data_IF_052157921636
#
_entry.id   IF_052157921636
#
_cell.length_a   1.000
_cell.length_b   1.000
_cell.length_c   1.000
_cell.angle_alpha   90.00
_cell.angle_beta   90.00
_cell.angle_gamma   90.00
#
_symmetry.space_group_name_H-M   'P 1'
#
loop_
_entity.id
_entity.type
_entity.pdbx_description
1 polymer ?
#
# COMPACT_ATOMS: atom_id res chain seq x y z
N UNK A 1 -10.24 1.07 -35.42
CA UNK A 1 -8.74 1.35 -34.90
C UNK A 1 -8.62 1.85 -33.57
N UNK A 2 -9.87 2.62 -33.16
CA UNK A 2 -9.74 3.26 -31.88
C UNK A 2 -9.54 2.95 -30.66
N UNK A 3 -10.41 0.66 -30.59
CA UNK A 3 -10.40 0.55 -29.89
C UNK A 3 -8.72 0.15 -28.93
N UNK A 4 -7.60 0.11 -29.71
CA UNK A 4 -6.11 -0.13 -29.54
C UNK A 4 -5.24 1.31 -28.80
N UNK A 5 -5.95 2.13 -28.77
CA UNK A 5 -5.30 3.72 -28.41
C UNK A 5 -6.40 3.76 -27.14
N UNK A 6 -7.42 3.22 -26.62
CA UNK A 6 -7.82 3.12 -25.59
C UNK A 6 -7.19 2.19 -24.44
N UNK A 7 -6.69 1.05 -25.33
CA UNK A 7 -6.56 0.35 -24.16
C UNK A 7 -5.07 0.38 -23.62
N UNK A 8 -4.01 1.18 -24.81
CA UNK A 8 -2.21 1.03 -24.37
C UNK A 8 -2.86 2.38 -23.60
N UNK A 9 -3.56 3.48 -23.50
CA UNK A 9 -3.73 3.84 -22.21
C UNK A 9 -4.26 4.25 -21.07
N UNK A 10 -5.57 2.99 -20.92
CA UNK A 10 -5.75 2.29 -19.70
C UNK A 10 -4.95 1.21 -19.55
N UNK A 11 -3.82 -0.05 -20.25
CA UNK A 11 -2.94 -0.01 -19.03
C UNK A 11 -1.62 0.96 -18.77
N UNK A 12 -1.51 2.09 -19.44
CA UNK A 12 -0.23 3.27 -18.77
C UNK A 12 -0.80 3.20 -17.39
N UNK A 13 -2.44 3.90 -16.95
CA UNK A 13 -2.57 4.33 -15.90
C UNK A 13 -2.47 2.93 -14.95
N UNK A 14 -2.91 1.93 -15.07
CA UNK A 14 -2.39 0.68 -13.93
C UNK A 14 -1.59 0.76 -13.75
N UNK A 15 -0.40 0.60 -14.65
CA UNK A 15 0.86 0.64 -14.45
C UNK A 15 1.24 1.56 -13.78
N UNK A 16 1.20 2.73 -13.75
CA UNK A 16 1.72 3.86 -13.10
C UNK A 16 1.06 3.99 -11.53
N UNK A 17 -0.70 3.45 -11.59
CA UNK A 17 -0.99 3.50 -10.26
C UNK A 17 -0.21 2.22 -9.53
N UNK A 18 -0.01 1.18 -9.67
CA UNK A 18 0.54 0.23 -8.69
C UNK A 18 1.94 0.03 -8.98
N UNK A 19 2.84 0.85 -10.00
CA UNK A 19 4.13 1.02 -9.61
C UNK A 19 4.32 2.42 -8.65
N UNK A 20 3.83 3.16 -8.18
CA UNK A 20 3.30 4.23 -7.55
C UNK A 20 2.96 3.77 -6.39
N UNK A 21 2.48 2.73 -5.88
CA UNK A 21 2.34 2.04 -4.79
C UNK A 21 3.20 0.60 -4.30
N UNK A 22 3.69 0.17 -5.09
CA UNK A 22 4.86 -0.53 -5.18
C UNK A 22 6.09 0.17 -4.78
N UNK A 23 6.26 1.34 -5.49
CA UNK A 23 7.63 2.16 -4.83
C UNK A 23 6.97 2.73 -2.99
N UNK A 24 5.62 3.22 -2.96
CA UNK A 24 5.66 2.94 -1.75
C UNK A 24 5.78 2.41 -0.07
N UNK A 25 5.15 1.03 -0.67
CA UNK A 25 5.42 0.19 0.28
C UNK A 25 7.24 -0.55 0.47
N UNK A 26 7.64 -0.40 -1.11
CA UNK A 26 8.91 -0.76 -0.69
C UNK A 26 10.19 0.29 0.22
N UNK A 27 9.55 1.51 0.14
CA UNK A 27 10.11 2.76 0.52
C UNK A 27 9.84 2.77 1.95
N UNK A 28 8.63 2.48 2.28
CA UNK A 28 8.13 1.97 4.00
C UNK A 28 8.41 0.95 4.26
N UNK A 29 8.46 -0.48 3.91
CA UNK A 29 9.20 -1.50 4.39
C UNK A 29 10.47 -0.84 4.65
N UNK A 30 11.73 -1.15 3.33
CA UNK A 30 12.81 -0.94 3.70
C UNK A 30 12.83 0.34 5.15
N UNK A 31 12.45 1.28 4.77
CA UNK A 31 12.85 2.74 6.32
C UNK A 31 12.30 1.78 7.46
N UNK A 32 11.46 0.92 7.57
CA UNK A 32 10.76 0.35 8.67
C UNK A 32 11.60 -1.29 9.23
N UNK A 33 12.14 -2.15 7.74
CA UNK A 33 13.03 -2.96 8.21
C UNK A 33 14.64 -2.61 9.07
N UNK A 34 14.82 -1.54 8.50
CA UNK A 34 16.59 -1.24 8.93
C UNK A 34 16.22 0.19 9.40
N UNK A 35 15.72 1.05 9.54
CA UNK A 35 15.55 2.53 10.13
C UNK A 35 14.69 2.84 10.96
N UNK A 36 13.71 1.59 11.08
CA UNK A 36 12.42 2.37 12.51
C UNK A 36 12.82 3.03 13.49
N UNK A 37 14.21 2.57 14.49
CA UNK A 37 14.54 3.33 15.28
C UNK A 37 14.69 5.18 14.85
N UNK A 38 15.49 5.40 13.71
CA UNK A 38 15.71 6.60 13.38
C UNK A 38 13.89 7.36 12.40
N UNK A 39 13.36 6.29 11.84
CA UNK A 39 12.28 7.38 11.65
C UNK A 39 11.65 7.36 12.75
N UNK A 40 11.68 6.79 13.67
CA UNK A 40 10.70 7.61 14.94
C UNK A 40 11.05 8.54 15.26
N UNK A 41 12.05 8.50 15.44
CA UNK A 41 12.59 9.97 15.97
C UNK A 41 12.54 11.43 14.71
N UNK A 42 13.05 10.76 13.43
CA UNK A 42 11.93 11.41 12.37
C UNK A 42 11.12 12.47 12.74
N UNK A 43 9.83 11.91 13.28
CA UNK A 43 9.01 12.08 12.84
C UNK A 43 8.07 12.25 14.56
N UNK A 44 8.96 12.11 15.49
CA UNK A 44 8.65 12.76 16.53
C UNK A 44 7.81 11.63 17.67
N UNK A 45 7.83 10.22 17.02
CA UNK A 45 6.70 9.40 17.38
C UNK A 45 7.37 8.47 19.13
N UNK A 46 6.73 8.85 19.81
CA UNK A 46 6.55 8.48 21.29
C UNK A 46 4.87 7.51 21.60
N UNK A 47 5.85 6.28 22.55
CA UNK A 47 6.58 6.15 22.29
C UNK A 47 7.13 5.37 21.44
N UNK A 48 8.57 5.35 21.14
CA UNK A 48 9.21 4.50 19.84
C UNK A 48 9.02 2.73 20.14
N UNK A 49 8.80 2.51 18.74
CA UNK A 49 8.55 1.41 18.55
C UNK A 49 9.79 -0.06 20.06
N UNK A 50 9.53 -0.51 20.90
CA UNK A 50 10.24 -1.15 22.02
C UNK A 50 10.47 -2.73 21.36
N UNK A 51 9.75 -3.31 20.77
CA UNK A 51 10.00 -4.76 20.35
C UNK A 51 10.25 -4.94 18.62
N UNK A 52 11.80 -4.78 18.23
CA UNK A 52 12.42 -5.52 17.02
C UNK A 52 11.46 -6.62 16.19
N UNK A 53 11.46 -7.43 16.65
CA UNK A 53 10.60 -8.48 16.15
C UNK A 53 8.79 -8.34 15.60
N UNK A 54 8.39 -7.77 16.22
CA UNK A 54 6.99 -7.28 15.63
C UNK A 54 7.12 -6.15 14.76
N UNK A 55 7.89 -5.00 14.48
CA UNK A 55 8.25 -4.20 13.43
C UNK A 55 8.95 -4.80 12.14
N UNK A 56 9.99 -5.88 12.62
CA UNK A 56 10.59 -6.14 11.32
C UNK A 56 9.51 -6.89 10.39
N UNK A 57 8.49 -7.93 11.46
CA UNK A 57 7.52 -8.82 10.85
C UNK A 57 6.18 -7.61 9.94
N UNK A 58 6.03 -6.76 10.21
CA UNK A 58 5.51 -5.45 9.66
C UNK A 58 5.74 -4.93 8.39
N UNK A 59 7.26 -4.55 8.68
CA UNK A 59 7.99 -4.57 7.47
C UNK A 59 8.18 -5.30 6.61
N UNK A 60 7.88 -6.31 6.51
CA UNK A 60 8.31 -7.72 5.90
C UNK A 60 7.20 -7.74 4.99
N UNK A 61 5.93 -8.03 5.98
CA UNK A 61 4.57 -7.77 5.30
C UNK A 61 4.51 -6.63 4.30
N UNK A 62 4.82 -5.53 4.36
CA UNK A 62 4.65 -4.24 3.93
C UNK A 62 5.80 -4.36 2.23
N UNK A 63 6.72 -4.50 2.52
CA UNK A 63 7.47 -5.11 1.63
C UNK A 63 6.83 -6.42 0.72
N UNK A 64 6.20 -7.27 1.36
CA UNK A 64 5.59 -8.51 0.41
C UNK A 64 4.69 -8.11 -0.22
N UNK A 65 3.55 -6.81 0.17
CA UNK A 65 2.45 -5.63 -0.42
C UNK A 65 3.47 -5.21 -1.66
N UNK A 66 4.14 -4.39 -1.50
CA UNK A 66 5.51 -3.87 -2.63
C UNK A 66 5.94 -4.75 -3.59
N UNK A 67 5.72 -5.80 -3.19
CA UNK A 67 6.34 -6.90 -4.55
C UNK A 67 5.02 -7.11 -5.25
N UNK A 68 3.81 -8.17 -4.47
CA UNK A 68 2.33 -7.91 -4.77
C UNK A 68 2.29 -6.69 -6.44
N UNK A 69 1.96 -5.19 -5.52
CA UNK A 69 1.71 -4.62 -6.62
C UNK A 69 3.29 -4.18 -7.85
N UNK A 70 3.49 -4.40 -7.57
CA UNK A 70 4.42 -4.37 -8.50
C UNK A 70 4.73 -5.46 -9.15
N UNK A 71 4.22 -7.04 -9.52
CA UNK A 71 3.25 -7.85 -10.16
C UNK A 71 2.25 -7.28 -11.04
N UNK A 72 1.15 -6.76 -9.87
CA UNK A 72 0.08 -6.36 -10.50
C UNK A 72 0.55 -5.05 -11.55
N UNK A 73 1.55 -4.40 -11.29
CA UNK A 73 1.76 -3.38 -12.23
C UNK A 73 2.70 -3.75 -13.87
N UNK A 74 2.78 -5.36 -13.52
CA UNK A 74 3.35 -5.56 -14.90
C UNK A 74 1.84 -6.54 -15.71
N UNK A 75 1.21 -7.20 -15.09
CA UNK A 75 0.01 -7.83 -15.47
C UNK A 75 -0.86 -7.97 -14.37
N UNK A 76 -1.95 -6.53 -14.33
CA UNK A 76 -3.14 -6.52 -13.45
C UNK A 76 -4.24 -7.41 -14.22
N UNK A 77 -4.21 -8.45 -14.63
CA UNK A 77 -5.44 -8.72 -15.06
C UNK A 77 -5.02 -10.36 -14.47
N UNK A 78 -3.62 -11.14 -14.63
CA UNK A 78 -3.16 -11.99 -14.15
C UNK A 78 -3.35 -11.70 -12.63
N UNK A 79 -2.66 -10.70 -11.86
CA UNK A 79 -2.73 -10.60 -10.64
C UNK A 79 -3.79 -9.85 -10.19
N UNK A 80 -4.79 -10.00 -10.47
CA UNK A 80 -6.41 -9.07 -9.94
C UNK A 80 -6.52 -9.69 -8.35
N UNK A 81 -6.21 -10.63 -8.36
CA UNK A 81 -6.59 -11.50 -6.75
C UNK A 81 -5.99 -10.54 -5.44
N UNK A 82 -4.70 -10.09 -6.64
CA UNK A 82 -3.67 -9.19 -5.32
C UNK A 82 -4.01 -7.65 -5.32
N UNK A 83 -5.10 -7.43 -6.15
CA UNK A 83 -5.57 -6.41 -6.05
C UNK A 83 -6.78 -6.01 -4.88
N UNK A 84 -7.41 -7.29 -4.63
CA UNK A 84 -8.34 -7.47 -3.89
C UNK A 84 -7.84 -7.60 -2.38
N UNK A 85 -6.49 -8.22 -2.20
CA UNK A 85 -5.84 -8.78 -1.08
C UNK A 85 -4.98 -7.46 -0.58
N UNK A 86 -4.95 -6.11 -1.73
CA UNK A 86 -3.95 -5.10 -1.56
C UNK A 86 -5.25 -4.28 -0.96
N UNK A 87 -6.66 -4.11 -1.21
CA UNK A 87 -7.85 -2.74 -1.02
C UNK A 87 -8.06 -3.32 0.87
N UNK A 88 -8.01 -4.83 1.37
CA UNK A 88 -7.96 -5.84 2.26
C UNK A 88 -7.04 -4.87 3.49
N UNK A 89 -5.60 -5.00 3.04
CA UNK A 89 -4.56 -5.18 3.46
C UNK A 89 -4.41 -3.68 3.93
N UNK A 90 -4.72 -2.75 3.41
CA UNK A 90 -4.13 -1.63 2.92
C UNK A 90 -5.53 -0.55 3.61
N UNK A 91 -6.87 -1.22 4.06
CA UNK A 91 -8.02 -1.10 4.96
C UNK A 91 -7.25 -1.09 6.08
N UNK A 92 -6.54 -2.50 6.62
CA UNK A 92 -6.57 -2.89 7.72
C UNK A 92 -5.58 -2.09 8.62
N UNK A 93 -4.76 -1.90 7.63
CA UNK A 93 -3.28 -0.96 7.71
C UNK A 93 -3.94 0.39 8.64
N UNK A 94 -4.42 0.94 7.78
CA UNK A 94 -5.46 2.40 8.39
C UNK A 94 -6.06 2.41 9.49
N UNK A 95 -7.13 1.27 9.52
CA UNK A 95 -8.02 0.85 10.72
C UNK A 95 -7.10 1.10 11.98
N UNK A 96 -6.02 0.45 11.74
CA UNK A 96 -4.95 -0.48 13.12
C UNK A 96 -4.10 1.62 12.94
N UNK A 97 -3.59 1.69 12.26
CA UNK A 97 -2.70 2.46 12.64
C UNK A 97 -3.81 4.24 12.65
N UNK A 98 -5.06 4.20 12.83
CA UNK A 98 -5.72 5.14 13.67
C UNK A 98 -6.28 5.00 14.80
N UNK A 99 -6.70 3.42 15.14
CA UNK A 99 -6.92 3.00 16.29
C UNK A 99 -5.51 3.22 17.44
N UNK A 100 -4.34 3.02 16.83
CA UNK A 100 -3.23 2.95 17.53
C UNK A 100 -3.00 5.17 17.66
N UNK A 101 -3.50 5.76 17.07
CA UNK A 101 -3.24 7.05 17.07
C UNK A 101 -4.49 7.40 18.01
N UNK A 102 -5.45 7.22 17.92
CA UNK A 102 -6.64 7.50 19.08
C UNK A 102 -6.50 6.73 20.49
N UNK A 103 -5.46 5.82 20.96
CA UNK A 103 -4.97 5.62 21.94
C UNK A 103 -3.82 6.21 22.24
N UNK A 104 -3.49 6.74 21.44
CA UNK A 104 -1.90 7.73 22.19
C UNK A 104 -0.89 6.60 22.03
N UNK A 105 -0.84 5.15 21.04
CA UNK A 105 0.61 4.61 20.69
C UNK A 105 1.29 5.61 19.61
N UNK A 106 0.94 6.33 19.20
CA UNK A 106 1.83 6.72 17.83
C UNK A 106 0.76 8.18 17.55
N UNK A 107 1.68 8.95 16.66
CA UNK A 107 1.55 10.54 16.37
C UNK A 107 0.87 10.37 15.00
N UNK A 108 0.22 12.14 14.45
CA UNK A 108 -0.18 12.52 13.24
C UNK A 108 0.68 12.38 12.53
N UNK A 109 2.00 12.18 12.33
CA UNK A 109 2.08 12.04 11.02
C UNK A 109 2.44 10.72 10.40
N UNK A 110 2.69 10.10 11.45
CA UNK A 110 2.15 8.50 11.21
C UNK A 110 0.86 7.90 10.73
N UNK A 111 -0.18 8.70 11.32
CA UNK A 111 -1.63 8.73 10.46
C UNK A 111 -1.70 9.55 9.39
N UNK A 112 -0.60 10.38 8.88
CA UNK A 112 -1.05 11.16 7.46
C UNK A 112 0.04 10.16 6.61
N UNK A 113 0.75 9.26 7.06
CA UNK A 113 1.97 8.43 5.92
C UNK A 113 0.93 7.27 5.89
N UNK A 114 0.01 6.57 6.90
CA UNK A 114 -0.96 5.64 6.53
C UNK A 114 -2.11 5.84 5.74
N UNK A 115 -2.61 7.03 5.47
CA UNK A 115 -3.50 8.07 5.32
C UNK A 115 -3.33 7.53 3.59
N UNK A 116 -2.04 7.00 3.29
CA UNK A 116 -1.37 7.31 1.57
C UNK A 116 -2.59 5.24 1.61
N UNK A 117 -2.59 4.84 2.10
CA UNK A 117 -2.80 3.64 1.92
C UNK A 117 -4.28 3.57 2.06
N UNK A 118 -5.03 4.85 2.57
CA UNK A 118 -6.69 4.40 2.06
C UNK A 118 -6.83 5.29 0.87
N UNK A 119 -5.94 6.16 0.54
CA UNK A 119 -5.78 6.50 -1.26
C UNK A 119 -5.91 5.63 -2.20
N UNK A 120 -4.62 4.72 -1.77
CA UNK A 120 -4.43 3.48 -2.71
C UNK A 120 -5.67 2.39 -2.66
N UNK A 121 -5.98 2.31 -1.30
CA UNK A 121 -7.59 1.31 -1.15
C UNK A 121 -8.36 1.93 -1.94
N UNK A 122 -8.94 2.85 -1.74
CA UNK A 122 -9.58 3.78 -2.61
C UNK A 122 -9.34 3.90 -4.69
N UNK A 123 -8.21 4.17 -4.55
CA UNK A 123 -7.92 3.80 -6.33
C UNK A 123 -8.09 2.50 -6.72
N UNK A 124 -7.45 1.32 -5.95
CA UNK A 124 -7.84 0.28 -6.78
C UNK A 124 -9.07 -0.71 -6.35
N UNK A 125 -9.97 -0.16 -5.59
CA UNK A 125 -11.84 -0.55 -5.69
C UNK A 125 -12.20 0.12 -6.94
N UNK A 126 -11.70 1.78 -7.26
CA UNK A 126 -12.14 2.29 -8.45
C UNK A 126 -11.43 1.31 -9.18
N UNK A 127 -10.35 1.36 -9.47
CA UNK A 127 -9.18 0.40 -10.99
C UNK A 127 -10.32 -1.03 -11.14
N UNK A 128 -10.99 -1.63 -9.78
CA UNK A 128 -11.64 -3.10 -10.35
C UNK A 128 -13.07 -2.94 -10.64
N UNK A 129 -13.66 -1.71 -9.96
CA UNK A 129 -14.92 -1.35 -10.66
C UNK A 129 -15.01 -0.70 -12.13
N UNK A 130 -14.23 -0.08 -12.50
CA UNK A 130 -14.15 0.18 -14.22
C UNK A 130 -13.69 -0.87 -14.77
N UNK A 131 -13.02 -2.24 -14.39
CA UNK A 131 -12.78 -3.30 -15.31
C UNK A 131 -13.46 -4.81 -14.87
N UNK A 132 -14.80 -4.89 -14.48
CA UNK A 132 -15.61 -5.99 -13.78
C UNK A 132 -15.22 -7.26 -14.89
N UNK A 133 -14.82 -8.23 -13.81
CA UNK A 133 -14.91 -9.62 -14.60
C UNK A 133 -15.81 -9.64 -15.73
N UNK A 134 -16.00 -10.08 -16.97
CA UNK A 134 -16.81 -10.50 -17.71
C UNK A 134 -17.75 -11.87 -17.15
N UNK A 135 -18.97 -11.99 -16.40
CA UNK A 135 -19.17 -13.39 -16.35
C UNK A 135 -19.23 -13.75 -17.64
N UNK A 136 -19.24 -15.16 -17.85
CA UNK A 136 -19.16 -15.97 -19.00
C UNK A 136 -20.55 -16.49 -19.55
#
# INVERSE_FOLDING_TARGET
MMDGAMNGVADGHARALFSSAALFNFSAGITFLVGMPWFAALIGMQPVPADPLFWHFGAVLVLAFGWGYWRVSRDPVANRPIIHMGIVGKSLVVLAGYTDWALGNTNWPFVLLISGDAVYALLFAHYLRQRPVRAA
#
